data_IF_859084621477
#
_entry.id   IF_859084621477
#
_cell.length_a   1.000
_cell.length_b   1.000
_cell.length_c   1.000
_cell.angle_alpha   90.00
_cell.angle_beta   90.00
_cell.angle_gamma   90.00
#
_symmetry.space_group_name_H-M   'P 1'
#
loop_
_entity.id
_entity.type
_entity.pdbx_description
1 polymer ?
#
# COMPACT_ATOMS: atom_id res chain seq x y z
N UNK A 1 -7.75 9.79 10.97
CA UNK A 1 -7.25 8.83 10.82
C UNK A 1 -5.72 9.25 10.98
N UNK A 2 -4.87 8.46 12.10
CA UNK A 2 -3.78 8.05 11.97
C UNK A 2 -2.94 7.19 11.30
N UNK A 3 -1.92 7.19 10.33
CA UNK A 3 -1.54 6.34 9.36
C UNK A 3 -1.77 4.64 9.91
N UNK A 4 -1.45 4.81 11.41
CA UNK A 4 -1.13 3.40 12.23
C UNK A 4 -2.33 3.07 12.31
N UNK A 5 -3.25 3.90 12.28
CA UNK A 5 -4.82 2.93 12.47
C UNK A 5 -5.61 2.54 11.21
N UNK A 6 -5.39 3.13 10.34
CA UNK A 6 -5.50 2.86 9.16
C UNK A 6 -4.83 1.45 8.68
N UNK A 7 -3.37 1.63 8.78
CA UNK A 7 -2.98 0.87 8.55
C UNK A 7 -3.31 -0.49 9.07
N UNK A 8 -3.51 -0.88 10.88
CA UNK A 8 -4.00 -2.02 10.98
C UNK A 8 -5.62 -2.22 10.46
N UNK A 9 -6.30 -1.56 10.38
CA UNK A 9 -7.80 -1.42 9.98
C UNK A 9 -7.48 -2.55 8.64
N UNK A 10 -6.63 -2.15 7.91
CA UNK A 10 -6.54 -2.83 6.46
C UNK A 10 -5.63 -3.59 6.38
N UNK A 11 -4.74 -4.64 7.32
CA UNK A 11 -4.05 -5.83 7.69
C UNK A 11 -5.09 -6.51 8.26
N UNK A 12 -6.18 -6.13 8.80
CA UNK A 12 -6.89 -6.99 9.91
C UNK A 12 -8.43 -7.47 8.58
N UNK A 13 -8.44 -6.25 7.50
CA UNK A 13 -9.41 -6.67 6.60
C UNK A 13 -9.15 -7.64 5.65
N UNK A 14 -7.55 -7.44 5.34
CA UNK A 14 -7.04 -8.12 4.28
C UNK A 14 -6.77 -9.90 5.07
N UNK A 15 -7.20 -10.04 5.97
CA UNK A 15 -7.67 -11.43 6.89
C UNK A 15 -5.90 -11.91 7.79
N UNK A 16 -5.72 -11.26 7.64
CA UNK A 16 -4.26 -11.17 8.60
C UNK A 16 -4.87 -11.90 9.91
N UNK A 17 -3.57 -12.33 10.45
CA UNK A 17 -3.75 -12.88 12.18
C UNK A 17 -2.29 -11.63 12.63
N UNK A 18 -3.04 -11.57 13.73
CA UNK A 18 -1.95 -10.57 14.51
C UNK A 18 -1.38 -11.30 15.42
N UNK A 19 -0.99 -12.73 15.47
CA UNK A 19 -0.43 -13.88 16.54
C UNK A 19 0.91 -14.61 15.54
N UNK A 20 1.46 -13.33 14.30
CA UNK A 20 2.05 -14.05 13.78
C UNK A 20 3.61 -13.11 13.37
N UNK A 21 4.76 -13.56 14.04
CA UNK A 21 5.49 -12.81 13.77
C UNK A 21 6.00 -12.30 12.26
N UNK A 22 5.47 -12.58 10.96
CA UNK A 22 5.09 -12.03 9.58
C UNK A 22 4.41 -11.00 9.82
N UNK A 23 3.28 -10.65 10.37
CA UNK A 23 2.19 -9.74 11.04
C UNK A 23 3.21 -8.80 11.80
N UNK A 24 3.88 -8.66 12.67
CA UNK A 24 4.40 -7.76 12.70
C UNK A 24 6.19 -7.49 12.05
N UNK A 25 6.41 -7.93 11.36
CA UNK A 25 7.51 -7.62 10.16
C UNK A 25 6.92 -6.77 9.04
N UNK A 26 5.51 -6.91 8.70
CA UNK A 26 4.66 -6.39 7.92
C UNK A 26 4.50 -5.11 8.36
N UNK A 27 4.25 -5.20 9.66
CA UNK A 27 3.69 -3.65 10.30
C UNK A 27 4.64 -2.55 10.23
N UNK A 28 5.98 -3.25 10.75
CA UNK A 28 7.23 -2.73 11.07
C UNK A 28 7.60 -2.15 9.21
N UNK A 29 8.13 -2.97 8.62
CA UNK A 29 8.09 -2.81 6.99
C UNK A 29 7.06 -1.69 6.86
N UNK A 30 6.34 -1.54 6.88
CA UNK A 30 5.27 -0.57 6.04
C UNK A 30 5.57 0.78 6.60
N UNK A 31 5.70 0.77 8.72
CA UNK A 31 5.92 2.19 9.18
C UNK A 31 7.26 2.42 8.60
N UNK A 32 8.15 1.94 8.35
CA UNK A 32 9.13 2.03 7.33
C UNK A 32 9.16 2.94 6.29
N UNK A 33 8.55 1.75 5.68
CA UNK A 33 8.28 2.99 3.76
C UNK A 33 7.37 3.71 4.10
N UNK A 34 6.63 4.11 5.19
CA UNK A 34 5.88 5.70 5.51
C UNK A 34 7.13 6.27 5.61
N UNK A 35 8.15 6.79 6.48
CA UNK A 35 9.25 7.52 6.68
C UNK A 35 10.29 7.68 5.22
N UNK A 36 10.44 6.58 4.69
CA UNK A 36 11.06 6.87 3.47
C UNK A 36 10.84 5.73 2.71
N UNK A 37 9.78 6.04 1.61
CA UNK A 37 8.95 5.15 0.49
C UNK A 37 10.03 4.96 -0.27
N UNK A 38 11.32 5.10 -0.44
CA UNK A 38 12.72 4.73 -1.51
C UNK A 38 13.16 2.64 -0.64
N UNK A 39 12.51 2.76 0.24
CA UNK A 39 13.04 1.42 0.99
C UNK A 39 12.89 0.45 0.45
N UNK A 40 11.80 -0.08 -0.97
CA UNK A 40 11.10 -0.85 -1.44
C UNK A 40 11.87 -1.33 -2.48
N UNK A 41 12.68 -0.18 -3.12
CA UNK A 41 13.49 -0.20 -4.10
C UNK A 41 14.43 -1.15 -4.25
N UNK A 42 14.79 -1.92 -2.69
CA UNK A 42 15.91 -2.94 -2.36
C UNK A 42 15.24 -3.48 -1.19
N UNK A 43 14.58 -4.08 -1.21
CA UNK A 43 14.30 -5.20 -0.14
C UNK A 43 14.73 -5.83 0.87
N UNK A 44 16.04 -6.29 -0.24
CA UNK A 44 16.70 -7.83 0.85
C UNK A 44 17.92 -6.76 1.40
N UNK A 45 18.18 -5.91 1.00
CA UNK A 45 19.34 -5.22 1.21
C UNK A 45 19.23 -3.76 2.82
N UNK A 46 17.96 -2.89 2.53
CA UNK A 46 17.38 -2.17 3.44
C UNK A 46 16.10 -2.80 4.30
N UNK A 47 15.03 -3.09 3.73
CA UNK A 47 13.88 -3.40 4.34
C UNK A 47 14.27 -4.21 5.43
N UNK A 48 14.56 -5.93 4.55
CA UNK A 48 14.83 -7.12 5.69
C UNK A 48 15.61 -6.83 6.57
N UNK A 49 17.06 -6.33 6.29
CA UNK A 49 18.04 -6.01 7.49
C UNK A 49 17.36 -4.85 8.61
N UNK A 50 16.57 -3.83 7.89
CA UNK A 50 16.63 -3.08 9.14
C UNK A 50 15.32 -3.84 9.97
N UNK A 51 14.06 -4.15 9.46
CA UNK A 51 13.35 -5.52 10.30
C UNK A 51 14.53 -6.46 10.99
N UNK A 52 15.06 -7.31 10.53
CA UNK A 52 16.47 -8.19 11.07
C UNK A 52 16.85 -7.46 12.34
N UNK A 53 17.24 -6.32 12.14
CA UNK A 53 18.01 -5.62 13.17
C UNK A 53 16.95 -5.17 14.32
N UNK A 54 15.74 -4.75 14.01
CA UNK A 54 14.84 -4.57 15.19
C UNK A 54 14.24 -5.07 15.71
N UNK A 55 13.97 -6.86 15.62
CA UNK A 55 13.58 -7.96 15.93
C UNK A 55 14.77 -8.88 16.35
N UNK A 56 16.26 -8.90 15.95
CA UNK A 56 17.37 -9.49 16.47
C UNK A 56 16.84 -10.89 15.75
N UNK A 57 17.22 -11.12 14.16
CA UNK A 57 16.93 -11.91 13.60
C UNK A 57 17.75 -12.21 12.54
N UNK A 58 17.43 -12.72 11.85
CA UNK A 58 17.88 -12.71 10.04
C UNK A 58 17.41 -12.26 8.76
N UNK A 59 17.78 -11.74 8.09
CA UNK A 59 16.78 -11.18 6.88
C UNK A 59 16.20 -12.62 6.37
N UNK A 60 16.62 -14.05 6.17
CA UNK A 60 16.29 -14.51 5.86
C UNK A 60 14.91 -15.35 6.24
N UNK A 61 15.04 -15.20 7.96
CA UNK A 61 14.00 -15.20 8.66
C UNK A 61 12.72 -14.50 8.60
N UNK A 62 13.30 -13.16 8.15
CA UNK A 62 12.22 -11.92 8.00
C UNK A 62 11.51 -12.26 6.40
N UNK A 63 12.27 -12.62 5.60
CA UNK A 63 11.76 -12.87 4.28
C UNK A 63 10.28 -14.41 4.31
N UNK A 64 10.79 -15.07 4.91
CA UNK A 64 10.64 -16.28 5.28
C UNK A 64 9.24 -16.27 5.87
N UNK A 65 9.22 -15.42 6.81
CA UNK A 65 8.09 -15.39 7.82
C UNK A 65 6.70 -14.24 7.15
N UNK A 66 7.38 -13.38 6.23
CA UNK A 66 6.23 -12.29 5.69
C UNK A 66 5.72 -13.15 4.67
N UNK A 67 6.58 -14.32 3.84
CA UNK A 67 5.98 -15.17 2.89
C UNK A 67 4.98 -15.73 3.29
N UNK A 68 5.03 -16.28 4.53
CA UNK A 68 4.17 -17.40 4.86
C UNK A 68 2.83 -16.82 5.66
N UNK A 69 2.86 -15.09 5.83
CA UNK A 69 2.03 -14.39 5.93
C UNK A 69 1.09 -14.00 5.31
N UNK A 70 2.13 -13.79 4.16
CA UNK A 70 0.83 -13.41 2.32
C UNK A 70 0.19 -14.34 2.21
N UNK A 71 1.02 -16.03 2.40
CA UNK A 71 0.26 -17.10 1.81
C UNK A 71 -1.12 -17.25 2.56
N UNK A 72 -1.22 -17.32 3.63
CA UNK A 72 -2.18 -16.90 5.32
C UNK A 72 -3.54 -16.27 4.60
N UNK A 73 -3.00 -14.78 4.21
CA UNK A 73 -3.60 -13.62 3.55
C UNK A 73 -4.31 -14.21 2.52
N UNK A 74 -3.67 -14.74 0.99
CA UNK A 74 -4.12 -14.63 0.19
C UNK A 74 -5.09 -16.16 -0.04
N UNK A 75 -4.91 -17.01 0.77
CA UNK A 75 -5.96 -18.35 1.34
C UNK A 75 -7.27 -17.77 2.23
N UNK A 76 -6.87 -16.62 2.87
CA UNK A 76 -8.36 -16.92 3.79
C UNK A 76 -9.31 -16.23 2.80
N UNK A 77 -9.43 -15.57 1.65
CA UNK A 77 -10.10 -15.61 0.57
C UNK A 77 -11.33 -14.77 0.68
N UNK A 78 -10.42 -13.21 0.69
CA UNK A 78 -11.18 -12.08 1.12
C UNK A 78 -10.94 -11.57 -0.45
N UNK A 79 -11.79 -11.74 -1.07
CA UNK A 79 -11.32 -11.59 -2.50
C UNK A 79 -11.97 -10.29 -2.61
N UNK A 80 -12.71 -9.31 -1.97
CA UNK A 80 -13.14 -7.66 -1.98
C UNK A 80 -11.92 -6.84 -1.48
N UNK A 81 -11.28 -7.48 -0.84
CA UNK A 81 -10.17 -6.63 -0.12
C UNK A 81 -8.95 -7.33 -1.08
N UNK A 82 -8.40 -8.63 -1.28
CA UNK A 82 -7.33 -8.64 -2.01
C UNK A 82 -7.71 -7.85 -3.62
N UNK A 83 -8.89 -7.07 -3.91
CA UNK A 83 -8.95 -6.71 -5.48
C UNK A 83 -9.31 -5.44 -5.01
N UNK A 84 -9.11 -4.65 -4.17
CA UNK A 84 -9.41 -3.35 -3.49
C UNK A 84 -7.57 -2.88 -2.98
N UNK A 85 -6.86 -4.00 -2.93
CA UNK A 85 -5.45 -3.26 -2.66
C UNK A 85 -4.22 -4.21 -3.70
N UNK A 86 -4.14 -5.44 -4.64
CA UNK A 86 -3.75 -5.44 -5.50
C UNK A 86 -4.24 -6.00 -6.68
N UNK A 87 -5.63 -5.13 -6.93
CA UNK A 87 -6.05 -5.53 -8.40
C UNK A 87 -6.77 -7.59 -8.81
N UNK A 88 -6.43 -8.23 -7.94
CA UNK A 88 -5.96 -9.37 -8.06
C UNK A 88 -6.91 -10.07 -6.67
N UNK A 89 -8.18 -11.51 -7.55
CA UNK A 89 -8.27 -12.12 -6.17
C UNK A 89 -7.26 -13.26 -6.06
N UNK A 90 -8.15 -14.19 -5.01
CA UNK A 90 -7.08 -15.96 -4.75
C UNK A 90 -6.86 -16.44 -5.59
N UNK A 91 -7.92 -16.52 -6.70
CA UNK A 91 -7.42 -16.92 -7.83
C UNK A 91 -6.78 -16.99 -8.31
N UNK A 92 -5.98 -15.67 -8.25
CA UNK A 92 -4.61 -15.50 -8.88
C UNK A 92 -3.57 -15.66 -8.65
N UNK A 93 -2.22 -14.77 -9.39
CA UNK A 93 -1.30 -15.17 -8.62
C UNK A 93 -0.44 -14.62 -7.43
N UNK A 94 -0.69 -15.24 -6.27
CA UNK A 94 0.02 -14.39 -5.13
C UNK A 94 1.01 -13.66 -5.04
N UNK A 95 0.84 -12.26 -4.98
CA UNK A 95 1.54 -11.42 -4.97
C UNK A 95 3.42 -12.03 -4.41
N UNK A 96 4.54 -11.44 -4.92
CA UNK A 96 5.63 -11.35 -4.02
C UNK A 96 5.54 -10.50 -2.64
N UNK A 97 6.85 -10.95 -1.77
CA UNK A 97 7.00 -10.18 -0.77
C UNK A 97 6.64 -8.67 -0.96
N UNK A 98 7.82 -8.27 -2.49
CA UNK A 98 8.00 -6.93 -2.97
C UNK A 98 6.60 -6.48 -3.48
N UNK A 99 5.65 -7.07 -4.05
CA UNK A 99 4.66 -6.75 -4.46
C UNK A 99 3.50 -6.51 -3.71
N UNK A 100 3.88 -7.57 -2.37
CA UNK A 100 2.87 -7.43 -1.16
C UNK A 100 3.12 -5.28 -0.77
N UNK A 101 4.01 -5.60 -0.31
CA UNK A 101 4.27 -4.48 0.72
C UNK A 101 4.18 -3.06 -0.81
N UNK A 102 4.51 -3.11 -1.35
CA UNK A 102 4.44 -2.05 -2.75
C UNK A 102 3.07 -1.68 -2.99
N UNK A 103 2.25 -2.49 -3.25
CA UNK A 103 0.58 -2.80 -3.89
C UNK A 103 -0.02 -2.10 -1.99
N UNK A 104 0.30 -2.69 -0.70
CA UNK A 104 -0.40 -2.48 -0.04
C UNK A 104 -0.30 -1.18 0.63
N UNK A 105 1.48 -0.45 0.42
CA UNK A 105 1.95 1.05 0.76
C UNK A 105 0.82 2.06 -0.04
N UNK A 106 1.02 1.82 -1.42
CA UNK A 106 0.17 2.28 -2.73
C UNK A 106 -1.29 2.66 -2.25
N UNK A 107 -1.93 1.71 -1.45
CA UNK A 107 -3.37 1.68 -1.32
C UNK A 107 -3.38 2.60 0.08
N UNK A 108 -2.57 2.42 0.74
CA UNK A 108 -2.43 3.10 2.14
C UNK A 108 -2.41 4.81 2.11
N UNK A 109 -1.67 4.69 0.94
CA UNK A 109 -1.08 6.51 0.89
C UNK A 109 -2.07 6.83 0.07
N UNK A 110 -2.98 6.31 -0.79
CA UNK A 110 -3.92 6.76 -1.97
C UNK A 110 -5.16 6.82 -0.80
N UNK A 111 -5.19 6.04 0.39
CA UNK A 111 -6.64 6.40 1.41
C UNK A 111 -6.20 7.30 2.03
N UNK A 112 -4.71 7.70 3.16
CA UNK A 112 -4.20 8.99 3.43
C UNK A 112 -4.69 10.12 2.56
N UNK A 113 -4.13 10.15 1.20
CA UNK A 113 -4.66 11.58 0.67
C UNK A 113 -6.19 11.87 -0.25
N UNK A 114 -6.62 10.45 0.37
CA UNK A 114 -8.37 10.90 -0.22
C UNK A 114 -8.83 11.60 1.31
N UNK A 115 -8.70 11.06 2.14
CA UNK A 115 -9.33 11.55 3.31
C UNK A 115 -8.31 13.10 3.74
N UNK A 116 -7.44 13.46 3.20
CA UNK A 116 -6.86 14.94 3.27
C UNK A 116 -7.87 15.55 2.65
N UNK A 117 -8.13 15.13 0.97
CA UNK A 117 -8.49 15.65 -0.33
C UNK A 117 -10.59 15.64 0.22
N UNK A 118 -10.59 15.87 1.19
CA UNK A 118 -11.96 15.74 1.74
C UNK A 118 -12.39 17.29 1.85
N UNK A 119 -11.57 18.12 1.38
CA UNK A 119 -11.32 19.68 0.41
C UNK A 119 -11.24 19.42 -0.47
N UNK A 120 -10.92 19.59 -1.91
CA UNK A 120 -11.18 19.18 -3.09
C UNK A 120 -9.89 18.45 -3.77
N UNK A 121 -10.80 17.81 -4.70
CA UNK A 121 -10.15 17.24 -6.36
C UNK A 121 -9.67 16.07 -6.04
N UNK A 122 -10.11 14.92 -6.84
CA UNK A 122 -9.84 13.21 -7.10
C UNK A 122 -8.31 13.98 -8.00
N UNK A 123 -7.53 13.57 -7.88
CA UNK A 123 -6.12 12.68 -8.35
C UNK A 123 -6.70 12.34 -9.87
N UNK A 124 -6.71 12.96 -10.88
CA UNK A 124 -6.65 11.96 -12.08
C UNK A 124 -5.51 11.84 -13.02
N UNK A 125 -5.20 10.53 -13.06
CA UNK A 125 -3.55 10.26 -13.21
C UNK A 125 -3.58 9.94 -14.77
N UNK A 126 -2.90 10.47 -15.42
CA UNK A 126 -2.92 10.61 -16.72
C UNK A 126 -2.08 9.12 -17.04
N UNK A 127 -3.97 9.04 -18.36
CA UNK A 127 -3.25 7.10 -18.91
C UNK A 127 -2.45 6.74 -19.26
N UNK A 128 -1.42 8.00 -20.10
CA UNK A 128 -0.15 7.66 -21.43
C UNK A 128 0.84 7.83 -20.49
N UNK A 129 0.98 8.57 -18.95
CA UNK A 129 2.56 8.75 -18.50
C UNK A 129 2.24 7.99 -16.92
N UNK A 130 1.00 8.16 -16.19
CA UNK A 130 1.26 7.50 -14.77
C UNK A 130 1.26 8.51 -14.18
N UNK A 131 1.55 9.93 -14.17
CA UNK A 131 2.65 10.82 -13.65
C UNK A 131 1.47 11.79 -13.73
N UNK A 132 1.57 13.09 -12.60
CA UNK A 132 0.91 14.09 -12.50
C UNK A 132 1.64 14.91 -14.08
N UNK A 133 0.66 15.49 -14.88
CA UNK A 133 1.12 15.78 -15.88
C UNK A 133 0.78 17.44 -15.98
N UNK A 134 1.13 18.43 -16.48
CA UNK A 134 0.63 19.74 -16.81
C UNK A 134 -0.66 19.86 -17.66
N UNK A 135 -0.84 18.78 -18.44
CA UNK A 135 -2.09 18.82 -19.27
C UNK A 135 -3.29 18.15 -18.32
N UNK A 136 -3.19 17.49 -17.20
CA UNK A 136 -4.30 17.11 -16.17
C UNK A 136 -4.62 18.52 -15.54
N UNK A 137 -3.49 18.91 -15.06
CA UNK A 137 -3.96 20.52 -14.39
C UNK A 137 -4.69 21.36 -15.45
N UNK A 138 -4.18 21.68 -16.84
CA UNK A 138 -4.83 22.51 -17.45
C UNK A 138 -6.35 22.00 -18.04
N UNK A 139 -6.58 20.74 -18.15
CA UNK A 139 -8.31 20.06 -18.53
C UNK A 139 -9.07 20.24 -17.08
N UNK A 140 -8.86 20.56 -15.88
CA UNK A 140 -9.09 20.12 -14.46
C UNK A 140 -9.70 22.24 -14.35
N UNK A 141 -8.17 22.92 -14.88
CA UNK A 141 -8.82 24.50 -15.01
C UNK A 141 -9.90 24.40 -15.77
N UNK A 142 -10.07 23.75 -17.22
CA UNK A 142 -11.08 24.45 -18.06
C UNK A 142 -12.52 23.61 -17.32
N UNK A 143 -12.72 22.55 -17.12
CA UNK A 143 -14.02 22.08 -16.02
C UNK A 143 -14.20 22.88 -14.83
N UNK A 144 -13.37 23.23 -13.84
CA UNK A 144 -13.68 24.23 -13.51
C UNK A 144 -14.67 25.44 -13.72
N UNK A 145 -13.78 26.14 -14.46
CA UNK A 145 -14.54 27.59 -15.29
C UNK A 145 -15.58 27.32 -15.66
N UNK A 146 -16.12 25.94 -16.71
CA UNK A 146 -17.29 25.75 -16.68
C UNK A 146 -18.43 25.41 -15.78
N UNK A 147 -17.93 25.15 -14.94
CA UNK A 147 -18.96 25.21 -13.18
C UNK A 147 -19.08 26.47 -12.56
N UNK A 148 -17.97 27.44 -12.59
CA UNK A 148 -18.41 28.60 -12.17
C UNK A 148 -18.84 29.86 -13.13
N UNK A 149 -19.51 29.58 -14.11
CA UNK A 149 -20.18 29.87 -15.13
C UNK A 149 -21.74 29.55 -15.32
N UNK A 150 -21.55 28.42 -14.40
CA UNK A 150 -23.21 27.82 -14.24
C UNK A 150 -24.06 28.37 -13.23
N UNK A 151 -23.32 28.72 -12.48
CA UNK A 151 -24.04 29.06 -11.44
C UNK A 151 -23.79 30.36 -10.93
#
# INVERSE_FOLDING_TARGET
MNYKELLFDTLEKLGTSKTNLGYDYIVYGLLLMEEDPHCISCITKFLYIDIANHYGTTWKCVEKNIRNSILTIWVSSNDRMLKKVFGRSSSDNRPTNKEFFKHTYEYLDTIKHQCAAGALHPRFFCPSCHSHCQIMENIFSQMTDFYDIAN
#
